data_IF_312947788993
#
_entry.id   IF_312947788993
#
_cell.length_a   1.000
_cell.length_b   1.000
_cell.length_c   1.000
_cell.angle_alpha   90.00
_cell.angle_beta   90.00
_cell.angle_gamma   90.00
#
_symmetry.space_group_name_H-M   'P 1'
#
loop_
_entity.id
_entity.type
_entity.pdbx_description
1 polymer ?
#
# COMPACT_ATOMS: atom_id res chain seq x y z
N UNK A 1 -8.12 45.58 -5.40
CA UNK A 1 -8.25 44.91 -6.55
C UNK A 1 -8.64 43.17 -5.55
N UNK A 2 -9.53 42.73 -6.39
CA UNK A 2 -10.27 41.67 -5.88
C UNK A 2 -9.25 40.37 -6.08
N UNK A 3 -9.31 39.47 -5.01
CA UNK A 3 -8.56 38.50 -5.15
C UNK A 3 -8.80 37.76 -5.78
N UNK A 4 -8.64 36.86 -7.04
CA UNK A 4 -9.20 35.74 -7.59
C UNK A 4 -9.77 34.79 -7.22
N UNK A 5 -11.24 34.53 -6.91
CA UNK A 5 -11.19 33.16 -6.40
C UNK A 5 -11.35 32.37 -7.33
N UNK A 6 -9.66 31.41 -6.74
CA UNK A 6 -9.40 30.22 -6.83
C UNK A 6 -10.65 29.30 -6.68
N UNK A 7 -11.44 28.99 -7.63
CA UNK A 7 -12.56 27.98 -7.87
C UNK A 7 -11.56 26.86 -7.63
N UNK A 8 -11.55 25.98 -6.27
CA UNK A 8 -11.44 25.00 -6.05
C UNK A 8 -11.89 23.73 -7.30
N UNK A 9 -11.27 23.66 -8.28
CA UNK A 9 -12.16 22.64 -9.21
C UNK A 9 -12.33 21.21 -8.83
N UNK A 10 -13.26 20.89 -8.40
CA UNK A 10 -13.49 19.42 -8.32
C UNK A 10 -12.26 18.49 -9.24
N UNK A 11 -11.92 17.20 -8.20
CA UNK A 11 -10.61 16.68 -8.99
C UNK A 11 -11.88 15.16 -8.70
N UNK A 12 -12.60 14.99 -10.11
CA UNK A 12 -13.51 13.59 -10.21
C UNK A 12 -12.58 12.39 -9.82
N UNK A 13 -11.50 11.98 -10.73
CA UNK A 13 -10.32 10.84 -10.67
C UNK A 13 -10.33 10.61 -8.73
N UNK A 14 -9.79 11.85 -8.28
CA UNK A 14 -9.21 11.49 -6.96
C UNK A 14 -10.34 10.85 -6.26
N UNK A 15 -11.74 11.63 -6.26
CA UNK A 15 -12.46 11.41 -5.05
C UNK A 15 -13.41 9.89 -5.66
N UNK A 16 -13.57 9.44 -7.10
CA UNK A 16 -13.43 8.43 -7.22
C UNK A 16 -12.76 6.94 -7.19
N UNK A 17 -11.10 7.21 -6.83
CA UNK A 17 -10.27 6.69 -6.72
C UNK A 17 -10.54 6.31 -5.06
N UNK A 18 -10.32 7.33 -4.51
CA UNK A 18 -10.57 6.76 -2.65
C UNK A 18 -11.91 6.16 -2.79
N UNK A 19 -12.77 6.77 -3.35
CA UNK A 19 -14.34 5.72 -3.11
C UNK A 19 -14.04 4.21 -4.05
N UNK A 20 -13.24 3.85 -4.64
CA UNK A 20 -12.57 2.49 -5.10
C UNK A 20 -11.70 2.10 -4.26
N UNK A 21 -10.61 2.33 -3.86
CA UNK A 21 -9.93 1.61 -2.53
C UNK A 21 -10.62 1.87 -1.11
N UNK A 22 -11.41 2.87 -1.06
CA UNK A 22 -12.48 2.18 0.19
C UNK A 22 -13.40 1.59 0.25
N UNK A 23 -13.53 1.34 -1.37
CA UNK A 23 -14.77 0.07 -1.03
C UNK A 23 -14.21 -1.62 -1.52
N UNK A 24 -13.27 -1.20 -2.31
CA UNK A 24 -12.36 -2.40 -2.31
C UNK A 24 -11.74 -3.15 -1.28
N UNK A 25 -11.29 -2.55 -0.70
CA UNK A 25 -10.14 -2.47 0.71
C UNK A 25 -11.20 -3.14 1.99
N UNK A 26 -12.10 -1.90 2.18
CA UNK A 26 -13.14 -2.21 3.39
C UNK A 26 -14.70 -2.77 3.51
N UNK A 27 -15.39 -2.34 2.40
CA UNK A 27 -16.61 -2.40 2.26
C UNK A 27 -17.30 -3.59 1.39
N UNK A 28 -16.27 -4.54 0.70
CA UNK A 28 -16.39 -5.57 -0.15
C UNK A 28 -15.84 -6.23 0.42
N UNK A 29 -16.47 -7.74 1.54
CA UNK A 29 -15.65 -9.13 1.64
C UNK A 29 -15.16 -9.39 0.61
N UNK A 30 -13.79 -9.94 1.13
CA UNK A 30 -12.90 -10.77 0.00
C UNK A 30 -13.20 -11.75 -0.33
N UNK A 31 -13.83 -12.76 -0.02
CA UNK A 31 -14.52 -13.94 0.13
C UNK A 31 -15.64 -13.87 -1.02
N UNK A 32 -16.04 -12.74 -1.59
CA UNK A 32 -16.95 -12.92 -2.54
C UNK A 32 -16.00 -12.30 -3.68
N UNK A 33 -14.78 -12.81 -4.11
CA UNK A 33 -14.39 -12.60 -5.09
C UNK A 33 -14.10 -12.32 -6.11
N UNK A 34 -15.25 -10.46 -6.26
CA UNK A 34 -15.83 -10.56 -7.07
C UNK A 34 -14.53 -9.70 -8.22
N UNK A 35 -14.69 -9.17 -9.19
CA UNK A 35 -13.83 -8.92 -10.55
C UNK A 35 -14.06 -7.40 -10.53
N UNK A 36 -13.71 -6.53 -9.57
CA UNK A 36 -13.94 -5.39 -9.05
C UNK A 36 -13.00 -4.59 -9.75
N UNK A 37 -11.63 -4.96 -10.09
CA UNK A 37 -11.14 -4.43 -10.78
C UNK A 37 -11.34 -4.46 -12.63
N UNK A 38 -12.02 -5.20 -13.10
CA UNK A 38 -11.91 -5.26 -14.32
C UNK A 38 -13.26 -4.37 -14.79
N UNK A 39 -14.36 -4.03 -13.33
CA UNK A 39 -14.63 -2.61 -13.78
C UNK A 39 -14.71 -1.42 -13.56
N UNK A 40 -13.91 -1.18 -12.38
CA UNK A 40 -13.37 0.07 -11.70
C UNK A 40 -12.45 0.39 -12.50
N UNK A 41 -11.32 0.13 -13.22
CA UNK A 41 -9.72 0.13 -13.65
C UNK A 41 -10.18 0.89 -14.67
N UNK A 42 -10.75 0.54 -15.52
CA UNK A 42 -11.47 1.28 -16.84
C UNK A 42 -12.60 2.46 -16.39
N UNK A 43 -13.05 2.84 -15.62
CA UNK A 43 -14.10 3.73 -15.19
C UNK A 43 -12.95 4.83 -14.83
N UNK A 44 -11.79 4.26 -14.07
CA UNK A 44 -10.95 5.50 -13.19
C UNK A 44 -9.85 6.16 -14.51
N UNK A 45 -9.81 4.95 -15.37
CA UNK A 45 -9.21 5.23 -16.86
C UNK A 45 -9.88 6.58 -17.72
N UNK A 46 -11.47 6.34 -17.78
CA UNK A 46 -11.95 7.31 -18.16
C UNK A 46 -12.27 8.82 -17.67
N UNK A 47 -12.15 8.55 -16.37
CA UNK A 47 -12.08 9.63 -15.72
C UNK A 47 -10.91 10.51 -15.73
N UNK A 48 -10.43 10.08 -15.36
CA UNK A 48 -8.73 10.20 -15.81
C UNK A 48 -8.53 11.31 -17.15
N UNK A 49 -9.02 10.47 -18.24
CA UNK A 49 -8.56 10.50 -19.72
C UNK A 49 -9.50 11.80 -19.55
N UNK A 50 -10.86 12.03 -19.09
CA UNK A 50 -11.55 13.10 -19.20
C UNK A 50 -11.64 14.48 -18.23
N UNK A 51 -11.00 14.12 -16.94
CA UNK A 51 -10.26 14.97 -16.20
C UNK A 51 -9.12 16.34 -16.62
N UNK A 52 -7.82 15.07 -17.44
CA UNK A 52 -6.82 15.64 -18.66
C UNK A 52 -7.81 16.33 -19.36
N UNK A 53 -8.60 16.23 -20.14
CA UNK A 53 -9.07 16.82 -21.34
C UNK A 53 -9.31 18.22 -20.86
N UNK A 54 -10.72 18.14 -19.28
CA UNK A 54 -11.20 19.04 -19.13
C UNK A 54 -10.39 20.12 -18.49
N UNK A 55 -9.22 19.48 -17.76
CA UNK A 55 -8.13 20.75 -17.20
C UNK A 55 -7.29 21.44 -18.12
N UNK A 56 -7.10 20.50 -19.37
CA UNK A 56 -6.29 20.62 -20.37
C UNK A 56 -4.50 20.30 -19.75
N UNK A 57 -4.40 19.38 -18.91
CA UNK A 57 -3.51 19.08 -17.82
C UNK A 57 -2.05 18.44 -18.97
N UNK A 58 -0.89 18.99 -18.87
CA UNK A 58 0.40 19.20 -20.10
C UNK A 58 1.04 17.55 -18.91
N UNK A 59 1.07 16.27 -19.60
CA UNK A 59 1.49 15.20 -18.94
C UNK A 59 2.81 15.16 -19.45
N UNK A 60 3.42 14.90 -18.46
CA UNK A 60 5.30 14.95 -18.57
C UNK A 60 5.39 13.56 -19.49
N UNK A 61 6.38 13.77 -20.41
CA UNK A 61 6.77 13.29 -21.91
C UNK A 61 7.14 11.69 -21.25
N UNK A 62 7.46 11.91 -19.87
CA UNK A 62 8.64 10.47 -19.59
C UNK A 62 7.14 9.59 -19.07
N UNK A 63 6.26 10.51 -18.84
CA UNK A 63 4.53 9.16 -17.68
C UNK A 63 4.48 8.87 -18.91
N UNK A 64 4.17 9.28 -20.32
CA UNK A 64 3.57 9.01 -21.52
C UNK A 64 4.66 7.55 -21.90
N UNK A 65 5.75 8.32 -22.18
CA UNK A 65 6.68 6.82 -22.16
C UNK A 65 6.36 5.79 -21.43
N UNK A 66 6.77 5.81 -20.27
CA UNK A 66 6.61 4.78 -19.43
C UNK A 66 5.36 4.09 -19.05
N UNK A 67 4.25 4.66 -19.54
CA UNK A 67 3.04 3.92 -19.32
C UNK A 67 2.81 3.26 -21.18
N UNK A 68 3.38 3.75 -22.08
CA UNK A 68 3.04 2.81 -23.48
C UNK A 68 4.21 1.64 -22.78
N UNK A 69 5.63 1.80 -22.67
CA UNK A 69 6.10 0.94 -22.43
C UNK A 69 5.39 -0.18 -21.66
N UNK A 70 5.00 -0.29 -20.87
CA UNK A 70 4.14 -1.07 -19.66
C UNK A 70 3.16 -1.50 -20.32
N UNK A 71 2.46 -1.15 -21.09
CA UNK A 71 1.29 -1.53 -21.64
C UNK A 71 2.19 -2.65 -23.32
N UNK A 72 2.90 -2.15 -23.45
CA UNK A 72 3.54 -2.69 -24.84
C UNK A 72 4.17 -4.04 -23.69
N UNK A 73 4.62 -4.13 -22.50
CA UNK A 73 5.12 -5.52 -22.10
C UNK A 73 4.19 -6.17 -21.64
N UNK A 74 2.71 -5.46 -20.87
CA UNK A 74 2.01 -5.81 -20.82
C UNK A 74 1.36 -6.81 -21.94
N UNK A 75 1.27 -6.58 -22.83
CA UNK A 75 0.30 -7.01 -24.04
C UNK A 75 1.32 -8.17 -24.57
N UNK A 76 2.71 -7.51 -24.60
CA UNK A 76 3.55 -8.95 -25.31
C UNK A 76 3.58 -9.97 -24.06
N UNK A 77 3.68 -10.02 -23.05
CA UNK A 77 3.48 -11.20 -21.59
C UNK A 77 2.00 -11.58 -21.60
N UNK A 78 1.60 -11.63 -22.50
CA UNK A 78 -0.03 -11.47 -22.40
C UNK A 78 -0.78 -13.05 -21.26
N UNK A 79 0.06 -13.24 -20.89
CA UNK A 79 -0.03 -14.22 -20.06
C UNK A 79 -1.09 -14.27 -18.56
N UNK A 80 -1.78 -13.45 -17.99
CA UNK A 80 -2.51 -13.31 -16.77
C UNK A 80 -3.56 -11.95 -15.98
N UNK A 81 -4.70 -12.05 -16.28
CA UNK A 81 -5.48 -11.36 -15.17
C UNK A 81 -4.12 -10.88 -14.14
N UNK A 82 -3.37 -11.51 -14.00
CA UNK A 82 -2.64 -11.11 -12.67
C UNK A 82 -1.82 -10.01 -13.19
N UNK A 83 -0.85 -10.13 -14.29
CA UNK A 83 -0.03 -8.76 -14.17
C UNK A 83 -1.34 -7.53 -14.81
N UNK A 84 -2.47 -7.63 -15.55
CA UNK A 84 -3.22 -6.21 -15.61
C UNK A 84 -3.55 -5.95 -14.57
N UNK A 85 -3.38 -6.72 -13.05
CA UNK A 85 -3.62 -5.48 -11.66
C UNK A 85 -2.44 -5.09 -11.47
N UNK A 86 -1.22 -5.21 -12.18
CA UNK A 86 -0.31 -4.69 -11.54
C UNK A 86 -0.30 -3.41 -12.36
N UNK A 87 -0.10 -3.72 -14.24
CA UNK A 87 0.21 -2.62 -15.10
C UNK A 87 -0.99 -1.26 -15.02
N UNK A 88 -2.09 -1.68 -15.19
CA UNK A 88 -2.98 -0.66 -15.69
C UNK A 88 -2.73 0.11 -13.62
N UNK A 89 -2.85 -0.43 -12.77
CA UNK A 89 -3.03 0.95 -11.44
C UNK A 89 -1.88 1.58 -11.23
N UNK A 90 -0.62 1.02 -11.88
CA UNK A 90 0.97 1.99 -11.86
C UNK A 90 0.60 2.65 -12.67
N UNK A 91 -0.03 2.18 -13.97
CA UNK A 91 -0.11 3.25 -15.59
C UNK A 91 -1.22 4.86 -14.70
N UNK A 92 -2.23 4.36 -14.00
CA UNK A 92 -3.07 5.32 -14.12
C UNK A 92 -2.26 5.97 -12.24
N UNK A 93 -1.30 4.88 -11.52
CA UNK A 93 -0.28 6.32 -10.60
C UNK A 93 0.39 7.49 -11.71
N UNK A 94 1.24 6.39 -12.44
CA UNK A 94 2.39 7.38 -13.34
C UNK A 94 1.51 8.80 -13.98
N UNK A 95 0.00 8.91 -14.56
CA UNK A 95 -0.48 9.78 -14.87
C UNK A 95 -1.51 10.54 -14.19
N UNK A 96 -1.90 10.21 -13.27
CA UNK A 96 -3.34 10.49 -11.95
C UNK A 96 -2.28 11.47 -11.05
N UNK A 97 -1.47 11.11 -10.96
CA UNK A 97 -0.18 11.70 -9.72
C UNK A 97 0.49 12.56 -10.74
N UNK A 98 0.73 12.62 -11.61
CA UNK A 98 2.07 13.28 -12.54
C UNK A 98 2.04 14.68 -12.06
N UNK A 99 2.78 15.33 -11.93
CA UNK A 99 3.54 16.45 -11.50
C UNK A 99 2.98 16.93 -9.76
N UNK A 100 2.78 15.79 -9.28
CA UNK A 100 2.75 15.61 -8.05
C UNK A 100 1.65 16.70 -7.01
N UNK A 101 0.61 16.66 -7.36
CA UNK A 101 -0.33 18.18 -7.45
C UNK A 101 -0.92 17.01 -5.62
N UNK A 102 -0.77 18.32 -4.76
CA UNK A 102 -1.73 18.24 -3.38
C UNK A 102 -3.42 18.30 -3.86
N UNK A 103 -4.08 17.64 -3.04
CA UNK A 103 -5.29 17.36 -3.67
C UNK A 103 -6.39 17.50 -3.17
N UNK A 104 -6.84 18.63 -2.50
CA UNK A 104 -7.91 18.51 -2.07
C UNK A 104 -9.28 18.12 -2.05
N UNK A 105 -9.58 17.88 -0.87
CA UNK A 105 -10.61 17.07 -0.57
C UNK A 105 -11.92 17.35 0.07
N UNK A 106 -12.88 17.31 0.16
CA UNK A 106 -13.91 17.79 1.20
C UNK A 106 -13.89 16.64 2.14
N UNK A 107 -13.65 17.64 3.35
CA UNK A 107 -13.60 16.74 4.59
C UNK A 107 -14.73 15.93 4.90
N UNK A 108 -16.34 16.28 4.58
CA UNK A 108 -17.51 15.95 5.02
C UNK A 108 -17.43 14.16 4.12
N UNK A 109 -16.91 14.27 2.99
CA UNK A 109 -16.83 13.39 1.76
C UNK A 109 -15.78 12.03 2.39
N UNK A 110 -14.53 12.64 3.13
CA UNK A 110 -13.55 11.58 3.83
C UNK A 110 -14.20 10.61 5.26
N UNK A 111 -14.76 11.93 6.21
CA UNK A 111 -15.29 11.75 7.41
C UNK A 111 -16.89 10.68 6.61
N UNK A 112 -17.21 10.49 5.82
CA UNK A 112 -18.64 9.43 5.50
C UNK A 112 -17.92 8.28 5.36
N UNK A 113 -16.38 8.32 4.22
CA UNK A 113 -16.02 7.06 4.06
C UNK A 113 -15.56 6.46 5.28
N UNK A 114 -14.51 7.22 6.38
CA UNK A 114 -14.19 6.99 7.21
C UNK A 114 -15.19 6.08 8.30
N UNK A 115 -16.67 6.51 8.37
CA UNK A 115 -17.48 5.96 8.70
C UNK A 115 -17.98 4.63 8.49
N UNK A 116 -18.06 4.40 7.36
CA UNK A 116 -18.90 3.51 6.42
C UNK A 116 -17.23 2.63 6.75
N UNK A 117 -16.60 3.02 6.37
CA UNK A 117 -15.27 2.15 6.44
C UNK A 117 -15.01 1.04 8.01
N UNK A 118 -14.91 2.18 9.07
CA UNK A 118 -15.36 1.72 10.54
C UNK A 118 -16.21 0.64 10.67
N UNK A 119 -17.43 0.88 10.53
CA UNK A 119 -18.56 0.09 10.36
C UNK A 119 -17.89 -1.47 9.72
N UNK A 120 -18.21 -1.32 8.76
CA UNK A 120 -17.92 -2.08 7.98
C UNK A 120 -16.61 -3.57 8.99
N UNK A 121 -15.39 -2.73 8.76
CA UNK A 121 -14.24 -3.51 9.44
C UNK A 121 -14.84 -4.08 10.78
N UNK A 122 -15.44 -3.17 11.45
CA UNK A 122 -15.76 -3.58 12.62
C UNK A 122 -17.00 -4.66 12.28
N UNK A 123 -17.99 -4.84 11.85
CA UNK A 123 -18.43 -6.10 11.35
C UNK A 123 -18.24 -7.15 10.91
N UNK A 124 -17.14 -6.87 9.39
CA UNK A 124 -16.17 -8.14 9.60
C UNK A 124 -15.20 -8.57 10.55
N UNK A 125 -14.26 -7.97 11.65
CA UNK A 125 -13.63 -8.28 12.57
C UNK A 125 -14.60 -9.21 13.91
N UNK A 126 -16.09 -9.09 13.51
CA UNK A 126 -17.31 -9.77 14.77
C UNK A 126 -17.46 -11.13 14.03
N UNK A 127 -17.56 -10.94 12.77
CA UNK A 127 -17.87 -11.94 11.90
C UNK A 127 -16.56 -13.37 11.66
N UNK A 128 -15.36 -12.36 11.40
CA UNK A 128 -14.08 -13.55 11.08
C UNK A 128 -13.15 -13.73 12.18
N UNK A 129 -14.31 -13.62 13.34
CA UNK A 129 -13.46 -13.78 15.19
C UNK A 129 -12.33 -15.01 15.84
N UNK A 130 -12.47 -15.89 14.33
CA UNK A 130 -12.25 -17.65 15.23
C UNK A 130 -11.75 -17.88 13.52
N UNK A 131 -10.85 -17.12 13.00
CA UNK A 131 -10.56 -18.01 11.41
C UNK A 131 -9.25 -18.47 12.09
N UNK A 132 -9.19 -20.02 11.49
CA UNK A 132 -7.68 -20.54 12.27
C UNK A 132 -6.69 -19.86 11.21
N UNK A 133 -5.56 -19.61 10.97
CA UNK A 133 -4.48 -19.38 10.11
C UNK A 133 -2.87 -19.55 11.35
N UNK A 134 -2.53 -20.55 10.34
CA UNK A 134 -0.71 -20.68 10.65
C UNK A 134 -1.29 -21.79 12.29
N UNK A 135 -2.60 -22.32 12.47
CA UNK A 135 -2.66 -22.97 13.92
C UNK A 135 -3.54 -22.51 14.87
N UNK A 136 -3.65 -20.96 14.89
CA UNK A 136 -3.69 -20.30 15.97
C UNK A 136 -5.37 -19.54 15.07
N UNK A 137 -5.82 -19.46 16.43
CA UNK A 137 -7.42 -18.86 16.36
C UNK A 137 -7.24 -16.80 16.48
N UNK A 138 -7.52 -16.52 15.08
CA UNK A 138 -7.02 -15.06 15.07
C UNK A 138 -8.50 -14.30 14.45
N UNK A 139 -8.41 -13.34 15.35
CA UNK A 139 -9.08 -12.13 14.42
C UNK A 139 -8.74 -11.66 13.17
N UNK A 140 -9.40 -11.77 11.29
CA UNK A 140 -8.99 -11.01 10.96
C UNK A 140 -9.96 -10.45 10.22
N UNK A 141 -9.83 -9.36 9.11
CA UNK A 141 -10.65 -8.91 7.90
C UNK A 141 -11.07 -10.10 7.23
N UNK A 142 -11.94 -10.11 6.20
CA UNK A 142 -12.59 -11.23 5.56
C UNK A 142 -11.36 -12.00 4.44
N UNK A 143 -10.59 -11.09 4.49
CA UNK A 143 -9.32 -11.53 3.55
C UNK A 143 -8.46 -12.97 4.04
N UNK A 144 -8.81 -13.15 5.50
CA UNK A 144 -8.54 -14.25 6.34
C UNK A 144 -6.95 -14.46 6.61
N UNK A 145 -5.98 -13.27 6.43
CA UNK A 145 -4.31 -12.87 6.82
C UNK A 145 -4.70 -11.91 7.62
N UNK A 146 -4.69 -12.37 8.84
CA UNK A 146 -4.52 -12.00 10.17
C UNK A 146 -3.06 -10.39 9.81
N UNK A 147 -2.20 -10.84 9.16
CA UNK A 147 -1.54 -9.53 8.51
C UNK A 147 -1.00 -8.81 7.35
N UNK A 148 -1.90 -9.33 6.61
CA UNK A 148 -3.25 -8.22 5.75
C UNK A 148 -3.84 -7.59 5.86
N UNK A 149 -4.64 -8.03 6.77
CA UNK A 149 -5.64 -7.48 7.41
C UNK A 149 -4.57 -6.01 8.30
N UNK A 150 -3.46 -6.82 8.88
CA UNK A 150 -2.83 -5.53 9.64
C UNK A 150 -2.35 -4.12 8.51
N UNK A 151 -1.91 -4.12 7.37
CA UNK A 151 -1.80 -4.00 6.18
C UNK A 151 -2.39 -2.80 6.06
N UNK A 152 -4.25 -3.43 6.11
CA UNK A 152 -5.37 -2.58 5.60
C UNK A 152 -5.78 -2.08 6.53
N UNK A 153 -5.59 -2.26 7.85
CA UNK A 153 -5.56 -1.16 8.37
C UNK A 153 -4.63 -0.52 9.31
N UNK A 154 -3.48 -0.46 8.69
CA UNK A 154 -2.44 0.28 8.64
C UNK A 154 -2.89 1.74 7.93
N UNK A 155 -3.45 1.40 6.60
CA UNK A 155 -3.65 2.42 5.72
C UNK A 155 -4.84 3.28 5.96
N UNK A 156 -5.71 2.34 6.44
CA UNK A 156 -7.05 3.00 7.23
C UNK A 156 -6.76 4.14 8.69
N UNK A 157 -5.56 3.58 9.15
CA UNK A 157 -4.93 4.46 10.06
C UNK A 157 -4.95 5.67 9.78
N UNK A 158 -3.16 5.69 8.78
CA UNK A 158 -2.92 6.51 7.86
C UNK A 158 -4.04 7.90 7.92
N UNK A 159 -5.23 6.94 6.75
CA UNK A 159 -6.41 7.93 6.35
C UNK A 159 -7.27 8.65 7.29
N UNK A 160 -7.18 8.18 8.94
CA UNK A 160 -7.88 8.52 9.64
C UNK A 160 -7.16 9.58 10.52
N UNK A 161 -5.68 9.39 10.81
CA UNK A 161 -5.01 10.23 11.26
C UNK A 161 -5.12 12.17 10.14
N UNK A 162 -5.15 11.78 8.71
CA UNK A 162 -5.32 12.64 7.58
C UNK A 162 -6.67 13.42 7.72
N UNK A 163 -7.78 12.95 8.20
CA UNK A 163 -9.10 13.08 7.50
C UNK A 163 -9.49 13.75 9.67
N UNK A 164 -8.36 13.70 10.44
CA UNK A 164 -8.74 13.92 11.98
C UNK A 164 -10.08 12.83 12.63
N UNK A 165 -10.32 11.68 12.10
CA UNK A 165 -11.55 11.04 12.18
C UNK A 165 -10.99 10.04 13.51
N UNK A 166 -11.04 10.49 14.56
CA UNK A 166 -10.87 9.43 15.81
C UNK A 166 -11.28 8.25 15.94
N UNK A 167 -12.89 7.98 15.95
CA UNK A 167 -13.16 7.08 15.93
C UNK A 167 -12.35 5.63 15.13
N UNK A 168 -11.91 6.04 14.15
CA UNK A 168 -11.21 5.53 13.02
C UNK A 168 -9.24 5.13 13.58
N UNK A 169 -8.78 6.02 14.41
CA UNK A 169 -7.29 5.64 14.75
C UNK A 169 -7.92 4.82 16.02
N UNK A 170 -8.90 5.19 16.84
CA UNK A 170 -9.31 4.28 17.90
C UNK A 170 -9.51 2.34 17.42
N UNK A 171 -9.97 2.35 16.89
CA UNK A 171 -10.01 0.86 16.05
C UNK A 171 -9.02 0.55 16.01
N UNK A 172 -8.13 0.95 15.03
CA UNK A 172 -6.72 0.99 14.45
C UNK A 172 -5.74 0.31 15.03
N UNK A 173 -5.61 1.12 16.36
CA UNK A 173 -4.80 0.92 17.39
C UNK A 173 -5.16 -0.08 18.58
N UNK A 174 -6.91 -0.19 18.47
CA UNK A 174 -7.25 -1.64 19.24
C UNK A 174 -7.19 -2.35 18.29
N UNK A 175 -6.70 -2.65 17.00
CA UNK A 175 -6.80 -3.97 15.83
C UNK A 175 -5.26 -4.59 16.46
N UNK A 176 -4.71 -3.56 16.67
CA UNK A 176 -3.33 -4.55 16.57
C UNK A 176 -2.84 -5.22 18.14
N UNK A 177 -3.73 -5.11 18.79
CA UNK A 177 -3.95 -6.25 20.22
C UNK A 177 -5.07 -7.60 19.18
N UNK A 178 -6.14 -7.03 18.62
CA UNK A 178 -7.05 -8.41 17.89
C UNK A 178 -5.86 -9.16 16.79
N UNK A 179 -5.11 -8.37 15.87
CA UNK A 179 -4.90 -9.12 14.83
C UNK A 179 -3.50 -9.68 15.63
N UNK A 180 -2.87 -9.57 16.27
CA UNK A 180 -1.53 -9.92 16.71
C UNK A 180 -0.89 -9.95 16.10
N UNK A 181 -0.52 -9.29 15.10
CA UNK A 181 0.36 -8.86 13.57
C UNK A 181 1.52 -7.98 13.84
N UNK A 182 2.75 -8.87 14.20
CA UNK A 182 4.12 -8.32 14.09
C UNK A 182 4.00 -7.20 13.61
N UNK A 183 3.92 -7.32 12.05
CA UNK A 183 4.33 -6.38 11.08
C UNK A 183 3.99 -5.13 11.61
N UNK A 184 2.05 -5.27 11.61
CA UNK A 184 1.61 -3.78 11.79
C UNK A 184 1.60 -3.52 13.26
N UNK A 185 2.11 -3.79 13.90
CA UNK A 185 2.44 -3.35 15.75
C UNK A 185 4.22 -2.70 15.66
N UNK A 186 4.37 -3.38 14.96
CA UNK A 186 6.02 -2.44 14.55
C UNK A 186 5.61 -1.32 13.84
N UNK A 187 5.32 -0.92 13.04
CA UNK A 187 4.78 -0.28 11.61
C UNK A 187 4.07 0.76 12.76
N UNK A 188 3.32 0.60 13.57
CA UNK A 188 2.67 1.30 14.53
C UNK A 188 3.95 1.87 14.96
N UNK A 189 4.49 1.50 15.79
CA UNK A 189 5.86 2.06 16.84
C UNK A 189 6.73 2.78 16.02
N UNK A 190 6.75 2.62 14.59
CA UNK A 190 7.97 3.08 14.09
C UNK A 190 6.82 4.71 13.67
N UNK A 191 5.76 4.51 13.20
CA UNK A 191 4.89 5.86 13.12
C UNK A 191 5.27 6.77 14.40
N UNK A 192 4.52 6.44 15.30
CA UNK A 192 4.78 7.18 16.93
C UNK A 192 6.22 7.66 17.30
N UNK A 193 7.27 6.92 17.14
CA UNK A 193 8.15 7.16 17.27
C UNK A 193 8.91 8.43 16.58
N UNK A 194 8.38 8.19 14.88
CA UNK A 194 8.48 9.48 14.17
C UNK A 194 8.11 10.15 15.01
N UNK A 195 6.41 10.61 14.93
CA UNK A 195 5.96 11.42 15.85
C UNK A 195 6.71 11.82 16.64
N UNK A 196 6.69 11.36 17.69
CA UNK A 196 7.44 11.94 19.23
C UNK A 196 8.80 12.37 18.85
N UNK A 197 10.03 12.04 18.06
CA UNK A 197 11.13 12.68 17.46
C UNK A 197 10.73 13.67 16.00
N UNK A 198 9.68 14.05 15.57
CA UNK A 198 9.16 14.59 14.11
C UNK A 198 10.67 15.36 13.56
N UNK A 199 11.30 16.47 15.03
CA UNK A 199 12.11 17.44 14.53
C UNK A 199 13.33 16.67 14.12
N UNK A 200 13.90 16.36 15.21
CA UNK A 200 15.09 15.40 14.50
C UNK A 200 15.23 14.61 13.31
N UNK A 201 14.15 13.57 13.56
CA UNK A 201 13.97 12.66 12.67
C UNK A 201 13.90 13.38 11.19
N UNK A 202 13.09 14.55 10.63
CA UNK A 202 12.52 15.03 9.99
C UNK A 202 14.57 16.17 9.69
N UNK A 203 15.01 16.32 10.16
CA UNK A 203 16.40 16.88 10.01
C UNK A 203 17.32 15.81 9.26
N UNK A 204 17.15 14.24 10.02
CA UNK A 204 17.57 13.29 9.54
C UNK A 204 17.16 12.74 7.92
N UNK A 205 16.15 12.93 7.58
CA UNK A 205 15.41 11.97 6.64
C UNK A 205 15.76 13.11 5.64
N UNK A 206 15.44 14.63 5.62
CA UNK A 206 15.32 15.48 4.62
C UNK A 206 16.98 14.96 3.79
N UNK A 207 18.09 14.76 4.31
CA UNK A 207 19.18 14.21 4.08
C UNK A 207 19.17 13.19 2.87
N UNK A 208 17.89 12.15 3.22
CA UNK A 208 18.22 10.95 2.69
C UNK A 208 17.80 10.93 1.07
N UNK A 209 18.38 10.18 0.22
CA UNK A 209 17.25 10.13 -1.07
C UNK A 209 16.66 9.12 -0.89
N UNK A 210 15.16 9.17 -1.26
CA UNK A 210 14.36 8.11 -1.10
C UNK A 210 14.64 6.80 -1.45
N UNK A 211 15.08 7.36 -3.04
CA UNK A 211 15.58 5.91 -3.85
C UNK A 211 16.46 4.97 -3.95
N UNK A 212 17.27 5.81 -2.78
CA UNK A 212 18.48 5.11 -2.37
C UNK A 212 18.07 4.20 -1.25
N UNK A 213 17.25 4.94 0.21
CA UNK A 213 16.69 4.13 1.11
C UNK A 213 15.78 2.82 0.61
N UNK A 214 14.81 3.37 -0.32
CA UNK A 214 14.04 2.32 -1.06
C UNK A 214 15.32 0.84 -1.73
N UNK A 215 15.95 1.21 -2.14
CA UNK A 215 17.10 0.32 -2.50
C UNK A 215 17.61 -0.88 -1.52
N UNK A 216 18.68 0.06 -0.51
CA UNK A 216 18.98 -0.25 0.68
C UNK A 216 18.21 -1.42 1.71
N UNK A 217 16.94 -0.38 2.08
CA UNK A 217 16.01 -1.55 2.32
C UNK A 217 15.85 -2.39 2.22
N UNK A 218 15.57 -2.67 0.66
CA UNK A 218 15.02 -4.28 0.07
C UNK A 218 16.39 -5.46 0.34
N UNK A 219 17.36 -4.52 0.17
CA UNK A 219 18.50 -5.28 -0.03
C UNK A 219 19.04 -6.10 1.37
N UNK A 220 18.80 -5.26 3.00
CA UNK A 220 18.56 -5.20 4.31
C UNK A 220 17.83 -6.29 4.55
N UNK A 221 16.49 -6.14 3.81
CA UNK A 221 15.61 -7.69 4.11
C UNK A 221 16.15 -8.57 3.55
N UNK A 222 16.95 -8.90 2.47
CA UNK A 222 16.88 -9.99 1.89
C UNK A 222 18.07 -10.70 2.73
N UNK A 223 19.23 -9.58 3.15
CA UNK A 223 20.18 -9.84 4.33
C UNK A 223 19.91 -10.42 5.25
N UNK A 224 18.87 -10.12 5.77
CA UNK A 224 18.29 -10.10 7.21
C UNK A 224 17.57 -11.63 7.07
N UNK A 225 16.63 -12.36 6.31
CA UNK A 225 16.65 -13.43 5.74
C UNK A 225 17.49 -14.73 5.40
N UNK A 226 18.65 -14.06 4.60
CA UNK A 226 19.75 -15.02 4.34
C UNK A 226 20.55 -15.45 6.18
N UNK A 227 20.31 -14.29 6.29
CA UNK A 227 20.80 -14.35 8.34
C UNK A 227 20.35 -14.98 8.66
N UNK A 228 19.13 -14.78 8.85
CA UNK A 228 17.93 -15.87 9.66
C UNK A 228 18.09 -17.44 9.40
N UNK A 229 17.87 -17.88 8.17
CA UNK A 229 17.65 -18.98 7.30
C UNK A 229 19.17 -19.99 7.79
N UNK A 230 20.47 -18.66 7.99
CA UNK A 230 22.09 -19.63 8.14
C UNK A 230 22.21 -20.06 9.40
N UNK A 231 21.90 -18.85 10.23
CA UNK A 231 22.23 -18.60 11.86
C UNK A 231 21.15 -18.87 12.74
N UNK A 232 20.07 -18.40 12.70
CA UNK A 232 19.15 -18.54 13.71
C UNK A 232 17.96 -19.86 13.48
N UNK A 233 18.38 -20.90 14.81
CA UNK A 233 17.76 -22.24 15.57
C UNK A 233 15.92 -21.88 15.54
N UNK A 234 15.80 -22.69 14.59
CA UNK A 234 14.15 -22.34 14.70
C UNK A 234 13.55 -23.54 16.04
N UNK A 235 12.56 -23.14 16.97
CA UNK A 235 11.97 -24.08 17.76
C UNK A 235 10.99 -25.04 17.37
N UNK A 236 10.62 -25.92 16.82
CA UNK A 236 9.41 -26.57 16.95
C UNK A 236 8.27 -26.16 17.16
N UNK A 237 7.83 -25.24 18.34
CA UNK A 237 6.50 -25.45 18.46
C UNK A 237 6.29 -23.51 18.48
N UNK A 238 5.33 -23.65 17.71
CA UNK A 238 4.55 -22.38 17.10
C UNK A 238 3.65 -21.79 18.75
N UNK A 239 4.17 -20.65 18.87
CA UNK A 239 3.69 -19.66 19.72
C UNK A 239 2.36 -19.05 19.43
N UNK A 240 1.29 -19.00 20.13
CA UNK A 240 -0.15 -18.71 19.57
C UNK A 240 -0.54 -17.78 20.40
N UNK A 241 -0.25 -17.08 21.71
CA UNK A 241 -0.20 -16.23 23.10
C UNK A 241 0.23 -14.66 21.83
N UNK A 242 0.06 -13.90 22.99
CA UNK A 242 0.60 -12.47 22.79
C UNK A 242 1.91 -12.60 22.94
N UNK A 243 2.89 -12.92 23.55
CA UNK A 243 4.82 -13.57 23.06
C UNK A 243 5.26 -13.55 21.83
N UNK A 244 4.24 -14.11 20.72
CA UNK A 244 4.63 -14.27 19.37
C UNK A 244 4.94 -12.64 18.92
N UNK A 245 4.28 -11.62 19.38
CA UNK A 245 4.72 -10.19 19.24
C UNK A 245 5.88 -9.97 19.27
N UNK A 246 6.74 -10.68 20.19
CA UNK A 246 8.54 -10.89 20.25
C UNK A 246 8.99 -12.07 20.08
N UNK A 247 8.31 -12.93 19.50
CA UNK A 247 9.07 -14.08 19.12
C UNK A 247 9.51 -14.40 17.72
N UNK A 248 10.59 -14.16 17.28
CA UNK A 248 10.83 -14.23 15.56
C UNK A 248 11.83 -15.32 15.09
N UNK A 249 11.98 -16.34 16.28
CA UNK A 249 12.55 -17.94 15.47
C UNK A 249 11.46 -18.68 15.84
N UNK A 250 10.48 -18.51 14.50
CA UNK A 250 9.46 -19.01 14.55
C UNK A 250 9.27 -19.94 12.77
N UNK A 251 8.79 -20.94 12.57
CA UNK A 251 8.31 -21.84 11.41
C UNK A 251 7.88 -20.69 10.37
N UNK A 252 7.27 -20.07 10.80
CA UNK A 252 6.25 -19.06 9.89
C UNK A 252 7.54 -18.07 9.28
N UNK A 253 8.44 -17.50 9.72
CA UNK A 253 9.78 -16.72 9.45
C UNK A 253 10.26 -17.47 8.41
N UNK A 254 10.54 -18.97 8.97
CA UNK A 254 11.38 -19.58 7.80
C UNK A 254 11.04 -20.40 6.69
N UNK A 255 9.58 -20.37 6.91
CA UNK A 255 9.21 -20.62 5.19
C UNK A 255 9.01 -19.65 4.71
N UNK A 256 9.33 -17.90 4.99
CA UNK A 256 9.36 -16.91 4.27
C UNK A 256 10.11 -16.50 3.86
N UNK A 257 11.54 -16.80 4.91
CA UNK A 257 12.53 -16.42 3.94
C UNK A 257 12.98 -17.69 3.13
N UNK A 258 12.65 -18.84 2.96
CA UNK A 258 12.76 -19.67 1.71
C UNK A 258 12.44 -19.57 0.88
N UNK A 259 11.16 -18.98 0.51
CA UNK A 259 10.69 -18.30 -0.47
C UNK A 259 11.49 -17.42 -0.94
N UNK A 260 11.35 -16.40 -0.11
CA UNK A 260 12.72 -15.20 -0.83
C UNK A 260 13.68 -15.98 -1.65
N UNK A 261 14.54 -16.39 -0.70
CA UNK A 261 15.57 -17.67 -1.35
C UNK A 261 15.18 -18.26 -2.76
N UNK A 262 13.91 -19.28 -2.34
CA UNK A 262 14.09 -20.32 -3.99
C UNK A 262 13.64 -19.18 -5.22
N UNK A 263 12.90 -17.94 -4.78
CA UNK A 263 12.92 -16.93 -5.71
C UNK A 263 14.26 -16.42 -6.52
N UNK A 264 15.08 -16.45 -5.64
CA UNK A 264 16.35 -15.74 -6.39
C UNK A 264 17.15 -16.84 -6.74
N UNK A 265 16.94 -18.05 -6.27
CA UNK A 265 17.70 -19.18 -6.81
C UNK A 265 17.27 -19.61 -8.39
N UNK A 266 15.77 -19.31 -8.65
CA UNK A 266 15.33 -19.27 -9.93
C UNK A 266 15.31 -18.93 -10.65
N UNK A 267 15.71 -17.72 -10.28
CA UNK A 267 15.88 -16.45 -11.37
C UNK A 267 17.30 -16.27 -12.01
N UNK A 268 18.21 -16.69 -10.80
CA UNK A 268 19.56 -17.11 -11.49
C UNK A 268 19.83 -18.16 -11.96
N UNK A 269 19.37 -19.05 -12.19
CA UNK A 269 18.76 -20.32 -13.26
C UNK A 269 18.59 -20.35 -14.10
N UNK A 270 17.23 -19.69 -14.04
CA UNK A 270 16.29 -19.27 -15.30
C UNK A 270 16.00 -17.87 -15.76
N UNK A 271 16.91 -17.16 -16.58
CA UNK A 271 17.09 -15.88 -17.10
C UNK A 271 15.50 -15.74 -17.46
N UNK A 272 15.04 -16.33 -18.69
CA UNK A 272 13.88 -15.98 -19.11
C UNK A 272 12.99 -16.23 -18.08
N UNK A 273 12.78 -16.95 -17.54
CA UNK A 273 12.11 -16.62 -16.08
C UNK A 273 11.86 -15.90 -15.45
N UNK A 274 13.17 -14.99 -15.16
CA UNK A 274 13.52 -13.82 -14.39
C UNK A 274 13.00 -12.78 -15.13
N UNK A 275 12.98 -12.56 -16.48
CA UNK A 275 12.12 -11.39 -16.96
C UNK A 275 11.20 -11.53 -17.12
N UNK A 276 10.58 -12.90 -17.57
CA UNK A 276 9.10 -12.64 -17.93
C UNK A 276 8.30 -12.75 -16.65
N UNK A 277 8.72 -13.39 -14.78
CA UNK A 277 8.31 -13.72 -14.19
C UNK A 277 7.39 -14.88 -14.21
N UNK A 278 6.61 -14.94 -13.05
CA UNK A 278 6.05 -16.02 -12.80
C UNK A 278 4.10 -16.19 -13.45
N UNK A 279 3.89 -15.02 -13.22
CA UNK A 279 2.67 -14.42 -13.37
C UNK A 279 1.66 -14.97 -13.20
N UNK A 280 0.35 -16.30 -13.61
CA UNK A 280 -0.90 -17.04 -13.41
C UNK A 280 0.04 -18.08 -12.36
N UNK A 281 1.19 -18.61 -12.63
CA UNK A 281 1.72 -20.03 -11.96
C UNK A 281 2.55 -19.19 -10.49
N UNK A 282 2.66 -17.89 -10.13
CA UNK A 282 2.96 -17.54 -9.05
C UNK A 282 2.55 -18.47 -7.62
N UNK A 283 1.22 -18.69 -7.61
CA UNK A 283 0.37 -18.97 -6.47
C UNK A 283 0.57 -21.02 -6.34
N UNK A 284 0.49 -21.55 -7.53
CA UNK A 284 0.70 -22.72 -7.99
C UNK A 284 2.48 -23.25 -7.41
N UNK A 285 3.04 -22.50 -7.15
CA UNK A 285 5.14 -22.77 -7.17
C UNK A 285 5.02 -22.29 -6.25
N UNK A 286 4.42 -20.98 -4.96
CA UNK A 286 4.92 -20.68 -3.74
C UNK A 286 3.61 -21.59 -2.78
N UNK A 287 2.55 -21.57 -3.45
CA UNK A 287 1.36 -22.08 -1.91
C UNK A 287 1.60 -23.64 -1.72
N UNK A 288 2.13 -24.61 -2.41
CA UNK A 288 2.61 -25.97 -1.92
C UNK A 288 3.98 -25.95 -0.47
N UNK A 289 4.43 -24.68 -1.28
CA UNK A 289 6.02 -25.03 -0.34
C UNK A 289 5.49 -24.20 0.98
N UNK A 290 4.09 -23.67 1.89
CA UNK A 290 3.93 -22.75 2.35
C UNK A 290 4.63 -21.16 2.81
N UNK A 291 5.02 -21.10 1.21
CA UNK A 291 6.35 -20.16 1.13
C UNK A 291 5.81 -18.92 0.14
N UNK A 292 4.30 -18.07 0.73
CA UNK A 292 4.26 -17.05 0.14
C UNK A 292 5.41 -16.23 0.18
N UNK A 293 5.82 -15.43 -0.61
CA UNK A 293 7.15 -14.51 -0.67
C UNK A 293 6.73 -13.38 0.42
N UNK A 294 7.33 -12.93 1.71
CA UNK A 294 6.95 -12.11 2.35
C UNK A 294 7.86 -10.85 2.20
N UNK A 295 7.73 -10.77 0.93
CA UNK A 295 8.71 -9.36 0.66
C UNK A 295 8.02 -9.00 -0.57
N UNK A 296 7.49 -7.08 -0.12
CA UNK A 296 6.42 -7.09 -1.33
C UNK A 296 7.49 -6.61 -2.55
N UNK A 297 8.40 -6.10 -2.44
CA UNK A 297 9.14 -6.05 -3.36
C UNK A 297 9.70 -7.20 -4.34
N UNK A 298 10.13 -8.22 -4.02
CA UNK A 298 10.15 -9.41 -4.69
C UNK A 298 9.01 -10.02 -4.92
N UNK A 299 7.74 -10.08 -4.64
CA UNK A 299 6.46 -10.42 -4.99
C UNK A 299 6.06 -9.88 -6.16
N UNK A 300 6.04 -8.47 -6.25
CA UNK A 300 6.10 -7.84 -7.62
C UNK A 300 6.92 -8.54 -8.38
N UNK A 301 8.11 -8.83 -8.23
CA UNK A 301 9.06 -9.03 -8.94
C UNK A 301 8.84 -10.42 -9.56
N UNK A 302 8.77 -11.51 -8.74
CA UNK A 302 7.84 -12.42 -9.09
C UNK A 302 6.90 -12.80 -9.94
N UNK A 303 5.98 -12.04 -9.70
CA UNK A 303 4.67 -11.78 -10.69
C UNK A 303 4.87 -11.26 -12.05
N UNK A 304 5.27 -10.12 -11.97
CA UNK A 304 5.97 -9.05 -13.25
C UNK A 304 7.12 -9.73 -13.99
N UNK A 305 8.13 -10.28 -13.48
CA UNK A 305 9.39 -10.34 -14.11
C UNK A 305 10.39 -9.08 -13.81
N UNK A 306 11.56 -9.25 -13.71
CA UNK A 306 12.76 -8.14 -13.36
C UNK A 306 12.15 -6.67 -14.58
N UNK A 307 12.09 -6.96 -15.71
CA UNK A 307 11.51 -6.08 -16.76
C UNK A 307 10.43 -4.87 -16.16
N UNK A 308 9.28 -5.13 -16.19
CA UNK A 308 8.04 -5.26 -15.85
C UNK A 308 7.87 -4.57 -14.18
N UNK A 309 9.00 -5.27 -13.33
CA UNK A 309 9.09 -4.84 -12.38
C UNK A 309 9.88 -3.50 -12.03
N UNK A 310 10.82 -2.92 -12.68
CA UNK A 310 11.35 -1.77 -12.62
C UNK A 310 10.76 -1.25 -12.87
N UNK A 311 9.97 -1.15 -14.19
CA UNK A 311 9.33 0.15 -14.22
C UNK A 311 8.05 0.75 -13.54
N UNK A 312 7.50 -1.10 -13.04
CA UNK A 312 6.34 -0.74 -11.80
C UNK A 312 7.55 0.38 -10.66
N UNK A 313 8.54 -0.19 -10.16
CA UNK A 313 9.24 0.02 -9.19
C UNK A 313 9.67 1.60 -9.41
N UNK A 314 10.01 1.85 -11.02
CA UNK A 314 10.29 3.38 -11.18
C UNK A 314 9.34 4.64 -10.79
N UNK A 315 8.14 3.96 -11.31
CA UNK A 315 7.09 5.07 -11.02
C UNK A 315 6.53 4.71 -9.39
N UNK A 316 6.44 4.01 -8.29
CA UNK A 316 5.77 4.21 -7.51
C UNK A 316 7.07 4.76 -6.61
N UNK A 317 8.09 4.78 -7.10
CA UNK A 317 9.41 5.16 -6.23
C UNK A 317 9.23 6.96 -6.34
N UNK A 318 9.20 7.02 -7.86
CA UNK A 318 8.85 8.50 -8.16
C UNK A 318 7.79 9.25 -7.88
N UNK A 319 6.52 8.38 -7.35
CA UNK A 319 5.22 8.87 -6.84
C UNK A 319 5.46 9.02 -5.21
N UNK A 320 6.31 8.33 -4.68
CA UNK A 320 6.38 8.56 -2.91
C UNK A 320 7.40 9.35 -2.85
N UNK A 321 8.46 9.93 -3.59
CA UNK A 321 9.75 10.50 -3.88
C UNK A 321 8.50 12.03 -3.45
N UNK A 322 7.64 12.22 -4.77
CA UNK A 322 7.47 13.49 -5.00
C UNK A 322 6.44 13.93 -3.83
N UNK A 323 5.85 13.24 -2.99
CA UNK A 323 5.28 13.22 -1.46
C UNK A 323 6.10 13.30 -0.45
N UNK A 324 7.70 12.75 -0.54
CA UNK A 324 8.69 12.95 0.10
C UNK A 324 9.13 13.91 1.23
N UNK A 325 7.71 14.83 1.89
CA UNK A 325 8.05 16.01 2.56
C UNK A 325 8.31 15.85 4.37
N UNK A 326 8.54 16.87 4.89
CA UNK A 326 8.30 16.42 6.67
C UNK A 326 6.49 16.03 6.93
N UNK A 327 5.92 16.58 6.52
CA UNK A 327 4.48 15.85 6.92
C UNK A 327 4.07 14.47 6.41
N UNK A 328 5.08 14.04 5.82
CA UNK A 328 4.58 12.26 5.21
C UNK A 328 5.87 11.32 5.68
N UNK A 329 6.61 11.77 6.66
CA UNK A 329 7.62 10.93 6.67
C UNK A 329 7.40 9.40 7.11
N UNK A 330 6.40 9.88 8.83
CA UNK A 330 5.71 9.22 9.32
C UNK A 330 4.76 8.16 8.83
N UNK A 331 4.05 8.34 7.69
CA UNK A 331 3.25 7.27 6.82
C UNK A 331 4.21 6.38 6.02
N UNK A 332 5.58 6.77 5.22
CA UNK A 332 6.46 6.43 4.24
C UNK A 332 7.23 5.79 5.07
N UNK A 333 7.80 5.66 6.08
CA UNK A 333 9.26 4.75 6.72
C UNK A 333 8.31 3.59 7.53
N UNK A 334 6.47 3.89 8.17
CA UNK A 334 6.19 3.02 8.55
C UNK A 334 5.65 2.06 7.29
N UNK A 335 5.20 2.67 6.17
CA UNK A 335 4.36 1.99 5.40
C UNK A 335 6.15 0.80 4.54
N UNK A 336 7.40 1.59 4.49
CA UNK A 336 8.68 1.07 3.90
C UNK A 336 8.42 -0.34 4.64
N UNK A 337 9.01 -0.10 5.92
CA UNK A 337 9.01 -1.29 6.99
C UNK A 337 8.15 -2.43 6.89
N UNK A 338 7.01 -2.29 6.60
CA UNK A 338 5.44 -2.96 6.44
C UNK A 338 5.55 -3.75 5.63
N UNK A 339 6.15 -3.15 4.18
CA UNK A 339 6.71 -3.88 3.11
C UNK A 339 7.75 -4.58 3.03
N UNK A 340 8.72 -4.65 3.56
CA UNK A 340 9.96 -5.24 3.85
C UNK A 340 9.46 -6.54 4.76
N UNK A 341 8.20 -7.06 5.31
CA UNK A 341 8.10 -8.45 5.66
C UNK A 341 6.77 -8.91 5.44
N UNK A 342 6.13 -8.43 4.40
CA UNK A 342 5.25 -8.72 4.09
C UNK A 342 4.52 -8.85 2.83
N UNK A 343 4.52 -9.70 1.90
CA UNK A 343 3.24 -9.75 1.02
C UNK A 343 2.11 -8.64 0.72
N UNK A 344 1.79 -8.33 -0.47
CA UNK A 344 0.56 -7.83 -1.19
C UNK A 344 0.91 -6.21 -0.87
N UNK A 345 1.44 -5.59 -0.31
CA UNK A 345 2.07 -3.97 -0.16
C UNK A 345 1.78 -3.19 -1.13
N UNK A 346 2.77 -3.69 -2.17
CA UNK A 346 2.52 -3.13 -3.37
C UNK A 346 1.83 -3.83 -4.27
N UNK A 347 0.95 -4.37 -4.51
CA UNK A 347 -0.23 -4.71 -5.30
C UNK A 347 -1.81 -4.53 -5.42
N UNK A 348 -2.05 -4.16 -6.57
CA UNK A 348 -2.83 -3.75 -6.93
C UNK A 348 -3.79 -2.74 -6.41
N UNK A 349 -4.76 -2.81 -5.32
CA UNK A 349 -5.30 -1.28 -4.34
C UNK A 349 -4.61 -0.54 -3.59
N UNK A 350 -3.19 -1.60 -2.88
CA UNK A 350 -2.72 -0.71 -1.92
C UNK A 350 -2.06 0.38 -2.48
N UNK A 351 -1.18 0.05 -3.18
CA UNK A 351 -0.21 1.98 -3.43
C UNK A 351 -1.20 2.56 -4.11
N UNK A 352 -2.80 2.28 -3.99
CA UNK A 352 -3.21 3.46 -4.73
C UNK A 352 -3.85 4.53 -3.64
N UNK A 353 -4.11 3.40 -2.80
CA UNK A 353 -4.68 4.11 -1.27
C UNK A 353 -3.59 4.68 -0.61
N UNK A 354 -2.48 4.16 -0.50
CA UNK A 354 -1.60 5.05 -0.11
C UNK A 354 -0.93 6.04 -0.86
N UNK A 355 -0.70 5.83 -1.77
CA UNK A 355 -0.14 7.17 -2.49
C UNK A 355 -1.61 8.22 -2.08
N UNK A 356 -2.69 8.21 -2.53
CA UNK A 356 -4.03 9.29 -2.07
C UNK A 356 -3.72 9.58 -1.06
N UNK A 357 -3.41 8.92 0.41
CA UNK A 357 -2.99 9.04 1.43
C UNK A 357 -1.98 10.31 1.35
N UNK A 358 -0.93 10.16 0.72
CA UNK A 358 0.10 10.69 1.04
C UNK A 358 0.18 12.36 0.08
N UNK A 359 -1.17 12.12 -0.61
CA UNK A 359 -1.37 13.44 -1.47
C UNK A 359 -2.77 14.54 -0.67
N UNK A 360 -2.87 13.75 0.06
CA UNK A 360 -4.11 14.52 0.90
C UNK A 360 -3.89 15.56 1.02
N UNK A 361 -4.56 16.87 1.23
CA UNK A 361 -4.72 18.02 1.32
C UNK A 361 -6.04 18.44 2.12
N UNK A 362 -6.74 18.52 3.06
CA UNK A 362 -7.98 18.67 3.30
C UNK A 362 -8.32 20.30 3.37
N UNK A 363 -9.30 20.39 2.98
CA UNK A 363 -10.03 21.72 2.15
C UNK A 363 -10.24 22.64 3.80
N UNK A 364 -9.76 23.79 4.66
CA UNK A 364 -10.31 24.04 5.44
C UNK A 364 -11.54 25.03 5.25
N UNK A 365 -12.41 24.99 5.81
CA UNK A 365 -13.85 25.39 6.08
C UNK A 365 -13.40 27.21 6.05
N UNK A 366 -13.17 27.68 5.22
CA UNK A 366 -12.60 29.73 4.83
C UNK A 366 -13.30 29.95 6.53
N UNK A 367 -13.00 30.52 7.24
CA UNK A 367 -12.95 31.22 8.40
C UNK A 367 -13.87 32.03 8.26
N UNK A 368 -15.71 31.71 8.25
CA UNK A 368 -16.73 32.92 7.80
C UNK A 368 -16.17 34.28 8.91
N UNK A 369 -15.83 34.85 7.53
CA UNK A 369 -15.58 36.30 7.93
C UNK A 369 -16.91 36.93 8.96
N UNK A 370 -15.92 36.98 10.43
CA UNK A 370 -16.81 38.21 11.38
C UNK A 370 -17.08 39.15 10.48
N UNK A 371 -18.10 39.50 9.90
CA UNK A 371 -19.09 40.61 9.37
C UNK A 371 -19.00 41.40 11.28
N UNK A 372 -18.26 41.91 11.78
CA UNK A 372 -18.21 43.23 12.67
C UNK A 372 -19.10 44.41 12.01
N UNK A 373 -20.23 44.12 12.01
CA UNK A 373 -21.36 45.01 12.32
C UNK A 373 -20.50 45.69 13.46
N UNK A 374 -20.18 47.38 12.90
CA UNK A 374 -20.03 48.30 13.98
C UNK A 374 -21.17 49.20 13.46
N UNK A 375 -22.18 49.10 14.59
CA UNK A 375 -23.20 50.28 13.92
C UNK A 375 -22.57 51.34 15.30
#
# INVERSE_FOLDING_TARGET
MPIPIIKTEINYFFYTLILYCITALYLIPYDLELPHAKFFLPILATLLIFQLLRDRSKLQISDIVTVCLIILITVVNASSYQLFRYSLPIALISIGFSQFPKIKIQKIYLTILCWLSTIAMTYQMAIYRRIEFDGSLRISLSNGDPNVSGLFMLLFFFLSIKAKFKPGIIIALVSSCLFLSRNYFFSLIIFFTILCFEKPFARFAKKINFSLLFIFANIFGILVGEFFLNFVEVGYEYDTGSNRLFAVNDASNLFRFEANRFLIQSYSSDWHLALKGYGGNYETIFRPIGAIIHNSFLEVIAYTGIVLGILYFYILIRAINGYYKYENYKYIFSYLFFSLFLHSAFQGVTPFLFISILSLSLEEETPKKLIYHRE
#
